data_IF_976960506431
#
_entry.id   IF_976960506431
#
_cell.length_a   1.000
_cell.length_b   1.000
_cell.length_c   1.000
_cell.angle_alpha   90.00
_cell.angle_beta   90.00
_cell.angle_gamma   90.00
#
_symmetry.space_group_name_H-M   'P 1'
#
loop_
_entity.id
_entity.type
_entity.pdbx_description
1 polymer ?
#
# COMPACT_ATOMS: atom_id res chain seq x y z
N UNK A 1 17.66 88.09 -5.95
CA UNK A 1 16.68 87.52 -4.63
C UNK A 1 16.26 85.42 -5.21
N UNK A 2 16.51 85.21 -4.06
CA UNK A 2 15.95 83.62 -4.00
C UNK A 2 16.35 82.78 -4.94
N UNK A 3 16.93 82.54 -4.11
CA UNK A 3 17.57 80.38 -4.56
C UNK A 3 16.52 79.49 -3.51
N UNK A 4 16.16 78.84 -4.71
CA UNK A 4 15.12 77.66 -4.33
C UNK A 4 16.04 76.44 -4.85
N UNK A 5 16.84 75.72 -3.61
CA UNK A 5 17.68 74.43 -3.33
C UNK A 5 16.22 73.31 -3.34
N UNK A 6 16.28 72.71 -4.98
CA UNK A 6 15.97 70.96 -4.98
C UNK A 6 16.34 70.08 -4.03
N UNK A 7 15.68 69.51 -3.65
CA UNK A 7 15.76 68.26 -2.71
C UNK A 7 16.09 67.11 -3.83
N UNK A 8 16.79 66.31 -4.10
CA UNK A 8 16.60 65.15 -4.56
C UNK A 8 16.15 63.92 -3.69
N UNK A 9 15.17 63.56 -3.87
CA UNK A 9 14.69 62.70 -2.75
C UNK A 9 15.58 60.98 -3.51
N UNK A 10 15.64 60.52 -2.90
CA UNK A 10 16.60 58.86 -3.55
C UNK A 10 15.76 58.27 -2.90
N UNK A 11 14.86 57.37 -3.85
CA UNK A 11 14.06 56.36 -2.98
C UNK A 11 14.92 55.38 -3.50
N UNK A 12 15.44 54.70 -1.93
CA UNK A 12 16.22 53.11 -1.73
C UNK A 12 14.88 52.51 -2.45
N UNK A 13 14.72 51.65 -3.51
CA UNK A 13 14.13 50.49 -3.61
C UNK A 13 15.22 49.02 -2.91
N UNK A 14 14.31 49.23 -1.68
CA UNK A 14 15.33 47.81 -1.22
C UNK A 14 14.46 46.54 -1.90
N UNK A 15 14.98 46.14 -2.75
CA UNK A 15 13.97 44.63 -3.04
C UNK A 15 14.15 43.99 -2.22
N UNK A 16 13.04 43.45 -1.46
CA UNK A 16 12.94 42.46 -0.35
C UNK A 16 13.12 40.73 -1.11
N UNK A 17 14.05 40.63 -1.89
CA UNK A 17 13.89 39.07 -2.43
C UNK A 17 13.85 38.55 -1.14
N UNK A 18 11.95 37.79 -0.55
CA UNK A 18 11.54 37.01 -0.46
C UNK A 18 11.77 35.75 -0.81
N UNK A 19 13.29 35.17 -0.51
CA UNK A 19 13.82 33.35 -0.50
C UNK A 19 12.47 32.99 0.00
N UNK A 20 11.84 32.42 -0.81
CA UNK A 20 10.78 31.29 -0.34
C UNK A 20 11.24 29.83 -0.44
N UNK A 21 11.78 29.97 0.77
CA UNK A 21 12.38 28.86 1.76
C UNK A 21 10.66 27.91 1.49
N UNK A 22 10.41 27.07 0.38
CA UNK A 22 10.21 25.95 0.37
C UNK A 22 10.85 24.96 1.57
N UNK A 23 9.85 25.08 3.18
CA UNK A 23 10.42 24.00 3.75
C UNK A 23 9.83 22.75 2.97
N UNK A 24 11.09 21.80 2.85
CA UNK A 24 10.48 20.47 1.73
C UNK A 24 9.65 20.01 3.18
N UNK A 25 8.70 19.64 2.81
CA UNK A 25 7.67 18.82 3.69
C UNK A 25 8.16 17.66 3.96
N UNK A 26 8.83 17.51 5.54
CA UNK A 26 9.00 15.51 5.55
C UNK A 26 8.14 14.78 4.65
N UNK A 27 8.71 14.36 3.99
CA UNK A 27 8.31 12.94 2.96
C UNK A 27 7.97 12.14 3.94
N UNK A 28 8.15 11.76 5.36
CA UNK A 28 7.40 10.27 5.92
C UNK A 28 7.24 10.96 7.41
N UNK A 29 6.11 11.72 7.20
CA UNK A 29 5.54 12.41 8.63
C UNK A 29 4.82 11.43 10.02
N UNK A 30 4.71 10.75 9.52
CA UNK A 30 4.51 9.24 10.15
C UNK A 30 5.49 8.03 10.41
N UNK A 31 6.60 8.33 10.14
CA UNK A 31 7.87 7.60 10.36
C UNK A 31 8.75 8.56 12.30
N UNK A 32 9.36 7.75 12.69
CA UNK A 32 9.76 8.72 13.86
C UNK A 32 11.37 8.78 13.43
N UNK A 33 11.47 9.64 13.90
CA UNK A 33 13.30 10.31 13.79
C UNK A 33 13.85 9.13 13.75
N UNK A 34 14.89 9.40 12.92
CA UNK A 34 15.99 8.40 13.53
C UNK A 34 17.10 7.75 12.21
N UNK A 35 17.74 6.98 12.14
CA UNK A 35 18.75 6.47 11.30
C UNK A 35 17.74 5.98 10.03
N UNK A 36 17.08 4.50 10.45
CA UNK A 36 15.82 4.47 9.57
C UNK A 36 15.14 5.23 8.75
N UNK A 37 14.56 6.40 9.09
CA UNK A 37 13.80 7.30 8.04
C UNK A 37 15.18 7.58 7.54
N UNK A 38 16.41 8.72 7.65
CA UNK A 38 16.87 8.80 7.15
C UNK A 38 17.82 8.40 6.31
N UNK A 39 17.35 7.10 6.21
CA UNK A 39 18.29 5.97 5.24
C UNK A 39 17.43 5.73 3.86
N UNK A 40 16.02 5.47 4.09
CA UNK A 40 15.11 5.40 3.13
C UNK A 40 14.82 6.98 2.23
N UNK A 41 14.72 8.19 3.33
CA UNK A 41 15.15 9.57 2.29
C UNK A 41 16.77 9.61 1.49
N UNK A 42 17.61 9.17 2.16
CA UNK A 42 18.62 9.11 1.73
C UNK A 42 18.46 8.28 0.17
N UNK A 43 18.46 6.89 0.65
CA UNK A 43 18.15 6.09 -0.55
C UNK A 43 17.40 6.48 -1.87
N UNK A 44 15.86 7.05 -1.51
CA UNK A 44 15.07 7.69 -2.56
C UNK A 44 15.97 8.93 -3.32
N UNK A 45 16.26 10.05 -2.30
CA UNK A 45 16.98 10.68 -3.11
C UNK A 45 18.31 10.53 -3.82
N UNK A 46 19.19 9.81 -3.58
CA UNK A 46 20.37 9.24 -4.20
C UNK A 46 20.12 8.39 -5.61
N UNK A 47 19.02 7.73 -5.75
CA UNK A 47 18.67 6.81 -6.59
C UNK A 47 17.55 7.79 -7.71
N UNK A 48 17.02 8.74 -7.15
CA UNK A 48 16.32 9.35 -7.90
C UNK A 48 16.60 10.70 -8.94
N UNK A 49 17.37 11.09 -8.07
CA UNK A 49 18.43 12.84 -8.33
C UNK A 49 19.72 12.49 -9.61
N UNK A 50 18.73 13.23 -11.07
CA UNK A 50 19.90 13.27 -11.83
C UNK A 50 20.87 13.45 -11.71
N UNK A 51 22.23 12.58 -12.28
CA UNK A 51 23.66 13.45 -12.00
C UNK A 51 24.33 12.36 -11.03
N UNK A 52 23.27 11.58 -9.94
CA UNK A 52 24.00 11.09 -8.95
C UNK A 52 24.36 9.74 -9.30
N UNK A 53 25.41 8.75 -8.82
CA UNK A 53 26.67 8.37 -9.10
C UNK A 53 25.40 6.90 -9.22
N UNK A 54 24.70 6.69 -8.26
CA UNK A 54 23.73 5.78 -8.23
C UNK A 54 22.09 6.30 -8.59
N UNK A 55 22.13 7.11 -9.63
CA UNK A 55 20.96 7.17 -10.29
C UNK A 55 20.16 6.19 -11.27
N UNK A 56 18.57 5.80 -10.68
CA UNK A 56 18.31 4.55 -11.43
C UNK A 56 17.27 5.47 -12.69
N UNK A 57 17.41 5.23 -13.87
CA UNK A 57 16.42 5.51 -14.83
C UNK A 57 15.03 5.47 -14.18
N UNK A 58 13.86 6.51 -14.58
CA UNK A 58 12.65 6.04 -13.88
C UNK A 58 12.32 4.67 -14.57
N UNK A 59 12.08 3.71 -15.75
CA UNK A 59 11.82 2.87 -16.51
C UNK A 59 12.68 1.59 -15.62
N UNK A 60 13.47 1.66 -14.97
CA UNK A 60 14.15 0.92 -14.37
C UNK A 60 13.80 0.81 -12.65
N UNK A 61 12.89 1.77 -12.43
CA UNK A 61 12.55 1.84 -10.75
C UNK A 61 11.63 0.93 -10.62
N UNK A 62 11.86 -0.13 -9.79
CA UNK A 62 11.34 -1.14 -9.36
C UNK A 62 11.47 -1.33 -7.77
N UNK A 63 10.98 -1.30 -6.98
CA UNK A 63 10.98 -1.41 -5.51
C UNK A 63 9.69 -2.80 -5.37
N UNK A 64 10.01 -3.77 -4.31
CA UNK A 64 9.45 -5.00 -3.63
C UNK A 64 9.24 -4.89 -2.76
N UNK A 65 8.03 -5.16 -2.13
CA UNK A 65 7.92 -4.88 -0.49
C UNK A 65 7.14 -6.34 0.20
N UNK A 66 7.31 -6.67 0.96
CA UNK A 66 6.19 -7.64 2.00
C UNK A 66 5.30 -7.34 2.33
N UNK A 67 4.17 -7.83 2.11
CA UNK A 67 2.87 -7.66 2.51
C UNK A 67 2.57 -8.00 3.85
N UNK A 68 2.56 -8.79 4.56
CA UNK A 68 1.99 -9.44 5.79
C UNK A 68 2.82 -8.91 6.45
N UNK A 69 2.43 -7.78 8.23
CA UNK A 69 3.22 -7.31 8.63
C UNK A 69 4.41 -6.44 8.35
N UNK A 70 4.56 -5.99 6.85
CA UNK A 70 5.22 -4.68 6.62
C UNK A 70 4.23 -3.41 5.32
N UNK A 71 3.15 -3.42 4.71
CA UNK A 71 2.37 -3.26 4.84
C UNK A 71 1.17 -3.11 4.82
N UNK A 72 0.60 -4.44 5.24
CA UNK A 72 -0.65 -4.77 5.93
C UNK A 72 -0.42 -5.35 7.45
N UNK A 73 -1.38 -4.53 8.36
CA UNK A 73 -1.36 -5.07 9.75
C UNK A 73 -1.15 -6.61 9.85
N UNK A 74 -0.44 -7.31 10.44
CA UNK A 74 -0.18 -8.36 10.71
C UNK A 74 -1.69 -8.55 11.67
N UNK A 75 -2.33 -9.96 11.72
CA UNK A 75 -3.55 -10.24 12.19
C UNK A 75 -3.35 -12.10 12.30
N UNK A 76 -3.86 -12.50 13.05
CA UNK A 76 -4.24 -14.00 13.38
C UNK A 76 -3.96 -14.64 11.68
N UNK A 77 -4.73 -13.77 10.86
CA UNK A 77 -5.58 -14.46 9.77
C UNK A 77 -4.81 -13.58 8.65
N UNK A 78 -4.40 -13.65 7.50
CA UNK A 78 -4.18 -12.64 6.48
C UNK A 78 -5.45 -12.26 5.36
N UNK A 79 -5.00 -11.16 5.27
CA UNK A 79 -6.16 -10.50 4.62
C UNK A 79 -6.51 -11.86 3.28
N UNK A 80 -5.56 -12.29 2.19
CA UNK A 80 -6.41 -12.77 1.25
C UNK A 80 -6.36 -14.14 1.59
N UNK A 81 -5.88 -14.69 3.16
CA UNK A 81 -6.89 -16.61 3.26
C UNK A 81 -8.24 -16.06 3.58
N UNK A 82 -8.44 -14.56 4.47
CA UNK A 82 -10.13 -14.43 4.10
C UNK A 82 -10.57 -14.19 3.11
N UNK A 83 -10.15 -13.71 2.17
CA UNK A 83 -10.83 -13.75 0.89
C UNK A 83 -10.77 -14.60 -0.04
N UNK A 84 -9.50 -16.03 0.17
CA UNK A 84 -10.29 -17.19 -0.35
C UNK A 84 -11.43 -17.93 0.47
N UNK A 85 -11.08 -17.56 1.80
CA UNK A 85 -12.38 -18.69 2.91
C UNK A 85 -14.11 -17.36 2.88
N UNK A 86 -13.96 -17.00 2.22
CA UNK A 86 -15.01 -16.12 2.07
C UNK A 86 -15.79 -16.46 0.62
N UNK A 87 -14.87 -16.69 -0.58
CA UNK A 87 -15.18 -17.29 -1.98
C UNK A 87 -15.67 -18.55 -1.58
N UNK A 88 -14.64 -19.04 -0.55
CA UNK A 88 -14.87 -20.59 -1.08
C UNK A 88 -16.05 -21.17 -0.09
N UNK A 89 -16.86 -20.53 0.56
CA UNK A 89 -17.97 -20.22 0.92
C UNK A 89 -19.08 -20.16 0.11
N UNK A 90 -18.78 -19.49 -1.21
CA UNK A 90 -20.17 -19.08 -2.01
C UNK A 90 -19.94 -20.20 -2.95
N UNK A 91 -18.32 -20.44 -3.15
CA UNK A 91 -18.46 -21.89 -4.33
C UNK A 91 -18.98 -23.35 -3.78
N UNK A 92 -19.03 -23.42 -2.04
CA UNK A 92 -19.63 -24.50 -1.31
C UNK A 92 -21.47 -24.14 -1.86
N UNK A 93 -21.54 -23.25 -1.47
CA UNK A 93 -23.15 -22.85 -1.66
C UNK A 93 -23.44 -22.89 -2.78
N UNK A 94 -22.44 -22.60 -4.01
CA UNK A 94 -23.15 -23.34 -5.67
C UNK A 94 -22.83 -24.47 -5.79
N UNK A 95 -21.97 -25.26 -5.17
CA UNK A 95 -21.72 -26.73 -5.09
C UNK A 95 -21.80 -27.71 -4.04
N UNK A 96 -23.06 -27.83 -3.66
CA UNK A 96 -23.64 -28.58 -2.04
C UNK A 96 -22.67 -29.61 -1.86
N UNK A 97 -22.52 -30.30 -3.10
CA UNK A 97 -21.61 -31.36 -2.81
C UNK A 97 -20.39 -31.61 -2.22
N UNK A 98 -20.02 -30.34 -1.87
CA UNK A 98 -18.52 -30.14 -1.76
C UNK A 98 -19.03 -29.75 0.26
N UNK A 99 -19.87 -29.52 0.73
CA UNK A 99 -20.30 -29.57 1.57
C UNK A 99 -20.11 -30.28 2.71
N UNK A 100 -20.29 -31.90 1.88
CA UNK A 100 -19.80 -33.01 3.22
C UNK A 100 -18.24 -33.49 3.16
N UNK A 101 -17.26 -32.97 2.03
CA UNK A 101 -16.73 -33.26 1.71
C UNK A 101 -15.21 -32.73 2.00
N UNK A 102 -14.18 -33.19 3.37
CA UNK A 102 -13.18 -32.61 3.88
C UNK A 102 -12.12 -31.73 2.48
N UNK A 103 -11.59 -30.62 2.73
CA UNK A 103 -11.69 -29.74 3.91
C UNK A 103 -12.90 -28.59 3.96
N UNK A 104 -13.68 -28.42 2.80
CA UNK A 104 -14.89 -27.72 2.90
C UNK A 104 -15.77 -27.61 4.14
N UNK A 105 -16.19 -29.32 4.45
CA UNK A 105 -16.83 -29.61 5.75
C UNK A 105 -16.05 -29.10 7.02
N UNK A 106 -15.16 -28.96 7.07
CA UNK A 106 -14.24 -28.25 8.23
C UNK A 106 -14.55 -26.55 8.32
N UNK A 107 -14.58 -25.82 7.30
CA UNK A 107 -14.45 -24.53 7.05
C UNK A 107 -16.05 -24.22 7.09
N UNK A 108 -17.10 -25.34 6.62
CA UNK A 108 -18.56 -24.84 6.65
C UNK A 108 -18.91 -25.33 8.18
N UNK A 109 -18.66 -25.82 9.34
CA UNK A 109 -18.90 -25.73 10.53
C UNK A 109 -18.18 -24.31 11.24
N UNK A 110 -17.55 -23.84 11.01
CA UNK A 110 -17.48 -22.18 11.22
C UNK A 110 -16.34 -22.65 13.00
N UNK A 111 -16.27 -23.81 12.91
CA UNK A 111 -15.43 -23.98 14.35
C UNK A 111 -13.67 -23.86 14.29
N UNK A 112 -13.79 -22.94 14.98
CA UNK A 112 -12.14 -22.35 14.67
C UNK A 112 -11.14 -23.38 14.68
N UNK A 113 -11.14 -24.36 16.19
CA UNK A 113 -10.77 -25.83 15.94
C UNK A 113 -10.29 -26.59 14.72
N UNK A 114 -11.52 -26.86 13.86
CA UNK A 114 -11.42 -27.34 13.05
C UNK A 114 -10.84 -26.86 11.52
N UNK A 115 -10.92 -25.75 11.53
CA UNK A 115 -10.57 -24.76 10.60
C UNK A 115 -8.66 -25.19 10.71
N UNK A 116 -8.16 -24.65 12.09
CA UNK A 116 -7.05 -24.73 12.84
C UNK A 116 -6.21 -26.00 12.25
N UNK A 117 -7.21 -26.98 11.93
CA UNK A 117 -6.19 -28.49 12.18
C UNK A 117 -6.17 -28.64 10.49
N UNK A 118 -6.41 -27.91 10.09
CA UNK A 118 -6.43 -27.93 8.13
C UNK A 118 -4.79 -27.97 8.18
N UNK A 119 -4.54 -28.62 7.55
CA UNK A 119 -3.17 -29.10 6.87
C UNK A 119 -3.29 -28.09 5.65
N UNK A 120 -1.54 -27.60 4.84
CA UNK A 120 -1.60 -27.19 4.02
C UNK A 120 -1.99 -27.68 2.23
N UNK A 121 -1.98 -28.86 2.35
CA UNK A 121 -2.57 -29.70 1.56
C UNK A 121 -4.18 -29.16 1.35
N UNK A 122 -4.62 -29.35 2.53
CA UNK A 122 -6.12 -28.76 2.30
C UNK A 122 -6.54 -27.17 2.22
N UNK A 123 -5.34 -26.40 2.42
CA UNK A 123 -5.93 -25.07 2.13
C UNK A 123 -5.38 -24.94 0.81
N UNK A 124 -4.78 -25.85 0.46
CA UNK A 124 -4.23 -25.66 -1.50
C UNK A 124 -5.18 -25.98 -2.15
N UNK A 125 -6.17 -27.06 -1.85
CA UNK A 125 -7.92 -27.54 -2.39
C UNK A 125 -8.67 -26.33 -2.39
N UNK A 126 -9.03 -25.65 -1.03
CA UNK A 126 -9.27 -25.13 -1.22
C UNK A 126 -9.34 -23.55 -2.18
N UNK A 127 -7.99 -23.34 -2.02
CA UNK A 127 -7.52 -21.87 -2.73
C UNK A 127 -8.16 -22.96 -4.34
N UNK A 128 -7.43 -24.13 -4.68
CA UNK A 128 -7.56 -24.57 -6.07
C UNK A 128 -9.11 -24.51 -6.52
N UNK A 129 -10.32 -24.85 -5.58
CA UNK A 129 -11.70 -25.07 -5.49
C UNK A 129 -12.31 -23.29 -6.27
N UNK A 130 -11.61 -22.69 -5.60
CA UNK A 130 -12.33 -21.28 -5.57
C UNK A 130 -11.55 -20.12 -6.50
N UNK A 131 -10.44 -20.50 -6.74
CA UNK A 131 -9.47 -20.00 -7.87
C UNK A 131 -9.64 -20.44 -9.52
N UNK A 132 -9.81 -21.90 -9.74
CA UNK A 132 -9.18 -22.68 -10.31
C UNK A 132 -10.91 -22.42 -11.79
N UNK A 133 -10.56 -21.93 -13.20
CA UNK A 133 -11.83 -21.38 -13.97
C UNK A 133 -11.59 -19.85 -14.09
N UNK A 134 -11.11 -18.98 -13.38
CA UNK A 134 -11.13 -17.72 -13.43
C UNK A 134 -10.25 -17.02 -13.87
N UNK A 135 -10.23 -16.47 -14.97
CA UNK A 135 -9.26 -15.46 -15.52
C UNK A 135 -8.81 -14.27 -14.76
N UNK A 136 -8.08 -13.71 -15.20
CA UNK A 136 -7.37 -12.77 -14.61
C UNK A 136 -7.97 -11.50 -13.99
N UNK A 137 -8.73 -10.83 -15.06
CA UNK A 137 -9.97 -10.17 -15.17
C UNK A 137 -10.63 -10.54 -13.97
N UNK A 138 -11.00 -11.29 -14.00
CA UNK A 138 -12.30 -11.86 -12.93
C UNK A 138 -11.69 -11.83 -11.71
N UNK A 139 -10.79 -12.33 -11.20
CA UNK A 139 -10.06 -12.30 -10.10
C UNK A 139 -9.85 -11.14 -9.50
N UNK A 140 -9.60 -10.06 -10.40
CA UNK A 140 -8.97 -8.85 -10.44
C UNK A 140 -10.32 -7.92 -9.69
N UNK A 141 -11.44 -7.89 -10.21
CA UNK A 141 -12.78 -7.66 -10.13
C UNK A 141 -12.98 -8.14 -8.55
N UNK A 142 -12.97 -9.41 -8.66
CA UNK A 142 -13.18 -9.96 -7.54
C UNK A 142 -12.66 -9.58 -5.96
N UNK A 143 -11.64 -9.73 -6.08
CA UNK A 143 -10.40 -8.71 -5.03
C UNK A 143 -11.04 -7.81 -4.55
N UNK A 144 -10.77 -6.55 -6.09
CA UNK A 144 -11.04 -5.27 -5.77
C UNK A 144 -12.61 -4.88 -5.33
N UNK A 145 -13.24 -5.69 -5.24
CA UNK A 145 -14.65 -5.93 -5.06
C UNK A 145 -14.44 -6.20 -3.61
N UNK A 146 -14.00 -7.42 -3.71
CA UNK A 146 -13.89 -7.59 -1.70
C UNK A 146 -13.25 -6.98 -0.88
N UNK A 147 -12.11 -6.26 -1.41
CA UNK A 147 -11.32 -4.78 -0.78
C UNK A 147 -12.21 -3.62 -0.35
N UNK A 148 -12.73 -3.73 -1.41
CA UNK A 148 -14.08 -2.43 -0.65
C UNK A 148 -14.97 -2.54 0.13
N UNK A 149 -15.67 -3.89 0.06
CA UNK A 149 -16.62 -4.51 0.98
C UNK A 149 -16.61 -5.44 2.12
N UNK A 150 -15.64 -6.03 2.12
CA UNK A 150 -15.04 -6.90 3.60
C UNK A 150 -14.51 -5.51 4.35
N UNK A 151 -15.05 -6.16 5.47
CA UNK A 151 -14.47 -5.46 6.73
C UNK A 151 -13.90 -6.63 7.61
N UNK A 152 -13.44 -6.43 8.37
CA UNK A 152 -12.47 -7.41 9.60
C UNK A 152 -13.15 -6.97 10.65
N UNK A 153 -13.30 -8.19 11.64
CA UNK A 153 -14.47 -8.22 12.64
C UNK A 153 -13.92 -7.64 13.67
N UNK A 154 -12.93 -7.41 14.39
CA UNK A 154 -12.60 -6.71 14.96
C UNK A 154 -12.82 -5.21 15.14
N UNK A 155 -12.31 -4.44 14.55
CA UNK A 155 -11.65 -3.09 14.08
C UNK A 155 -13.08 -2.97 13.24
N UNK A 156 -13.75 -3.12 12.28
CA UNK A 156 -15.04 -3.22 11.61
C UNK A 156 -14.55 -2.41 10.28
N UNK A 157 -13.07 -2.15 10.22
CA UNK A 157 -12.49 -0.83 8.86
C UNK A 157 -12.44 -2.32 7.96
N UNK A 158 -12.08 -1.44 6.33
CA UNK A 158 -12.13 -2.15 5.70
C UNK A 158 -10.48 -2.95 5.50
N UNK A 159 -10.38 -3.91 4.93
CA UNK A 159 -9.18 -4.40 5.07
C UNK A 159 -8.14 -4.15 4.33
N UNK A 160 -8.17 -3.01 3.48
CA UNK A 160 -7.43 -2.00 2.45
C UNK A 160 -7.22 -0.47 3.36
N UNK A 161 -7.81 -0.54 4.69
CA UNK A 161 -7.85 0.31 5.71
C UNK A 161 -6.33 -0.17 6.36
N UNK A 162 -6.20 -1.37 6.77
CA UNK A 162 -5.40 -2.08 7.93
C UNK A 162 -4.00 -1.90 7.31
N UNK A 163 -3.94 -1.03 6.98
CA UNK A 163 -2.12 -0.70 6.38
C UNK A 163 -1.38 0.14 7.04
N UNK A 164 -0.43 0.24 7.56
CA UNK A 164 0.90 0.76 8.38
C UNK A 164 0.93 2.02 7.39
N UNK A 165 0.82 3.57 7.79
CA UNK A 165 0.85 4.89 7.64
C UNK A 165 1.81 4.66 7.16
N UNK A 166 3.09 4.80 7.71
CA UNK A 166 4.52 4.94 7.30
C UNK A 166 4.82 4.43 6.05
N UNK A 167 4.42 3.19 5.52
CA UNK A 167 4.74 2.17 4.60
C UNK A 167 3.74 2.55 3.20
N UNK A 168 2.73 3.55 3.90
CA UNK A 168 1.64 4.14 2.69
C UNK A 168 2.63 5.46 1.97
N UNK A 169 3.19 5.86 3.02
CA UNK A 169 4.10 7.51 3.15
C UNK A 169 5.64 7.15 1.96
N UNK A 170 6.20 5.67 1.98
CA UNK A 170 7.17 5.22 1.49
C UNK A 170 6.87 4.96 -0.24
N UNK A 171 5.64 4.33 -0.08
CA UNK A 171 5.25 3.91 -1.70
C UNK A 171 4.37 4.98 -2.05
N UNK A 172 4.38 6.29 -1.75
CA UNK A 172 3.50 7.52 -2.24
C UNK A 172 4.84 8.04 -3.20
N UNK A 173 5.92 8.37 -2.84
CA UNK A 173 6.65 8.84 -3.74
C UNK A 173 7.18 8.65 -4.93
N UNK A 174 6.81 6.97 -4.75
CA UNK A 174 7.30 6.01 -6.06
C UNK A 174 6.32 6.10 -6.98
N UNK A 175 5.25 5.86 -6.78
CA UNK A 175 3.57 6.10 -7.70
C UNK A 175 3.45 7.57 -8.48
N UNK A 176 4.33 8.72 -7.85
CA UNK A 176 4.16 10.25 -8.62
C UNK A 176 5.26 9.84 -9.75
N UNK A 177 6.47 8.86 -9.73
CA UNK A 177 7.53 8.89 -10.93
C UNK A 177 6.95 7.63 -11.13
N UNK A 178 6.70 6.92 -10.96
CA UNK A 178 5.82 5.73 -11.90
C UNK A 178 4.66 5.81 -12.28
N UNK A 179 4.78 6.00 -13.90
CA UNK A 179 3.49 6.07 -14.42
C UNK A 179 2.36 4.79 -14.88
N UNK A 180 3.09 3.53 -14.07
CA UNK A 180 2.94 2.31 -14.25
C UNK A 180 2.69 1.98 -12.88
N UNK A 181 1.48 1.38 -12.33
CA UNK A 181 1.62 0.12 -11.25
C UNK A 181 2.43 -1.09 -11.59
N UNK A 182 3.41 -1.42 -11.28
CA UNK A 182 4.35 -2.33 -11.58
C UNK A 182 3.13 -3.73 -10.79
N UNK A 183 2.36 -4.09 -11.25
CA UNK A 183 1.47 -5.82 -10.40
C UNK A 183 2.64 -6.15 -9.75
N UNK A 184 2.38 -6.56 -8.31
CA UNK A 184 3.12 -7.02 -7.62
C UNK A 184 2.73 -8.74 -7.29
N UNK A 185 3.79 -9.46 -8.30
CA UNK A 185 3.87 -10.73 -8.09
C UNK A 185 3.80 -10.89 -7.05
#
# INVERSE_FOLDING_TARGET
MRTLRGAALAVAFLGFFATHAHAQSDPLPSSNDGAAKMAIIDFVQTTTTQGSPHFVHPAGRIATCDQDGTLWVEHQTYSQFMHVLGRALAVVKAKSELATIEPFKAMMSGKRGAIAKLSQADVLKIVAATLTGMSVDEFNAAAKKWLAEARDRRCKKHHGELTYLPMQEVLTPHRADARRPTAVQ
#
